data_IF_280369621502
#
_entry.id   IF_280369621502
#
_cell.length_a   1.000
_cell.length_b   1.000
_cell.length_c   1.000
_cell.angle_alpha   90.00
_cell.angle_beta   90.00
_cell.angle_gamma   90.00
#
_symmetry.space_group_name_H-M   'P 1'
#
loop_
_entity.id
_entity.type
_entity.pdbx_description
1 polymer ?
#
# COMPACT_ATOMS: atom_id res chain seq x y z
N UNK A 1 -7.94 -10.01 5.83
CA UNK A 1 -9.15 -10.77 4.80
C UNK A 1 -8.84 -12.05 5.24
N UNK A 2 -10.26 -12.91 5.30
CA UNK A 2 -10.11 -14.11 5.46
C UNK A 2 -9.84 -14.83 4.38
N UNK A 3 -8.82 -16.03 4.31
CA UNK A 3 -7.40 -16.65 3.92
C UNK A 3 -8.00 -17.97 3.44
N UNK A 4 -7.43 -18.83 2.64
CA UNK A 4 -7.94 -20.28 3.16
C UNK A 4 -7.91 -21.25 4.07
N UNK A 5 -6.48 -20.61 4.62
CA UNK A 5 -6.31 -20.89 6.10
C UNK A 5 -7.40 -20.73 7.09
N UNK A 6 -8.03 -19.30 7.08
CA UNK A 6 -8.66 -19.13 8.51
C UNK A 6 -9.99 -20.33 7.71
N UNK A 7 -10.39 -20.37 6.83
CA UNK A 7 -11.60 -21.46 6.38
C UNK A 7 -11.37 -22.81 6.71
N UNK A 8 -9.77 -23.20 6.61
CA UNK A 8 -9.25 -24.16 7.08
C UNK A 8 -9.21 -24.52 8.52
N UNK A 9 -8.82 -23.60 9.05
CA UNK A 9 -8.64 -23.59 11.17
C UNK A 9 -10.77 -23.60 11.81
N UNK A 10 -11.06 -23.00 11.09
CA UNK A 10 -12.85 -22.87 11.10
C UNK A 10 -13.62 -24.17 11.37
N UNK A 11 -12.90 -24.59 9.68
CA UNK A 11 -13.21 -26.45 9.64
C UNK A 11 -13.35 -27.33 10.39
N UNK A 12 -11.15 -27.67 10.84
CA UNK A 12 -11.28 -28.49 11.67
C UNK A 12 -11.33 -28.03 13.20
N UNK A 13 -11.47 -26.65 13.92
CA UNK A 13 -12.31 -26.16 14.57
C UNK A 13 -13.60 -27.10 15.19
N UNK A 14 -14.37 -27.46 14.33
CA UNK A 14 -16.02 -28.13 14.22
C UNK A 14 -15.25 -29.54 13.95
N UNK A 15 -14.15 -30.23 14.29
CA UNK A 15 -13.54 -31.23 13.70
C UNK A 15 -14.76 -31.89 12.36
N UNK A 16 -14.74 -31.44 11.01
CA UNK A 16 -15.39 -31.42 10.28
C UNK A 16 -13.98 -31.81 9.34
N UNK A 17 -14.57 -33.03 7.89
CA UNK A 17 -13.88 -33.05 7.07
C UNK A 17 -14.40 -32.17 5.69
N UNK A 18 -13.27 -32.11 4.60
CA UNK A 18 -13.71 -31.24 3.33
C UNK A 18 -14.66 -32.14 2.33
N UNK A 19 -15.07 -33.08 2.87
CA UNK A 19 -16.10 -33.54 2.26
C UNK A 19 -17.39 -33.21 2.72
N UNK A 20 -17.25 -33.29 4.25
CA UNK A 20 -18.56 -32.70 4.90
C UNK A 20 -18.79 -31.09 4.25
N UNK A 21 -17.94 -30.48 4.45
CA UNK A 21 -18.21 -29.19 3.82
C UNK A 21 -18.49 -28.95 2.13
N UNK A 22 -18.07 -29.69 1.43
CA UNK A 22 -18.28 -29.52 -0.16
C UNK A 22 -19.68 -30.26 -0.18
N UNK A 23 -19.94 -31.33 0.50
CA UNK A 23 -21.66 -31.93 0.25
C UNK A 23 -22.40 -31.09 0.67
N UNK A 24 -22.54 -30.65 1.88
CA UNK A 24 -23.07 -29.07 2.73
C UNK A 24 -23.26 -27.93 1.57
N UNK A 25 -22.50 -27.65 0.96
CA UNK A 25 -22.22 -26.27 0.27
C UNK A 25 -22.25 -26.76 -1.73
N UNK A 26 -22.68 -28.13 -1.67
CA UNK A 26 -23.01 -28.09 -3.47
C UNK A 26 -21.68 -27.76 -4.05
N UNK A 27 -20.08 -28.04 -3.47
CA UNK A 27 -19.28 -28.18 -4.26
C UNK A 27 -18.11 -29.25 -4.09
N UNK A 28 -17.77 -29.06 -5.06
CA UNK A 28 -16.42 -30.24 -4.99
C UNK A 28 -15.43 -29.92 -3.91
N UNK A 29 -14.74 -31.48 -3.55
CA UNK A 29 -13.95 -31.18 -2.48
C UNK A 29 -12.36 -30.70 -3.04
N UNK A 30 -12.19 -31.01 -4.48
CA UNK A 30 -10.79 -30.55 -5.24
C UNK A 30 -10.70 -28.82 -5.27
N UNK A 31 -12.30 -28.36 -5.51
CA UNK A 31 -12.47 -26.98 -5.45
C UNK A 31 -11.85 -26.28 -3.66
N UNK A 32 -12.90 -26.89 -3.37
CA UNK A 32 -12.16 -26.71 -1.69
C UNK A 32 -10.61 -26.46 -1.20
N UNK A 33 -10.36 -27.97 -1.52
CA UNK A 33 -8.95 -28.22 -0.98
C UNK A 33 -7.93 -26.93 -1.82
N UNK A 34 -8.12 -26.49 -3.25
CA UNK A 34 -7.13 -25.51 -3.61
C UNK A 34 -7.46 -23.67 -2.90
N UNK A 35 -8.74 -23.86 -2.93
CA UNK A 35 -9.35 -22.79 -1.54
C UNK A 35 -8.51 -22.62 -0.56
N UNK A 36 -8.84 -23.71 0.50
CA UNK A 36 -8.29 -23.93 1.73
C UNK A 36 -6.41 -23.53 1.59
N UNK A 37 -5.62 -24.35 0.50
CA UNK A 37 -4.08 -23.93 0.14
C UNK A 37 -3.77 -23.13 -0.16
N UNK A 38 -5.03 -21.60 -0.23
CA UNK A 38 -4.14 -20.65 -1.20
C UNK A 38 -3.99 -20.92 -3.01
N UNK A 39 -4.39 -21.99 -3.64
CA UNK A 39 -4.41 -21.81 -4.66
C UNK A 39 -5.18 -21.29 -5.12
N UNK A 40 -6.68 -21.19 -4.86
CA UNK A 40 -7.65 -20.12 -5.46
C UNK A 40 -7.92 -19.46 -4.15
N UNK A 41 -8.33 -18.36 -4.86
CA UNK A 41 -9.24 -17.00 -3.84
C UNK A 41 -10.09 -17.38 -2.77
N UNK A 42 -10.26 -16.79 -1.48
CA UNK A 42 -11.29 -16.92 -0.88
C UNK A 42 -12.40 -15.80 -1.27
N UNK A 43 -13.43 -16.11 -1.76
CA UNK A 43 -14.38 -15.30 -2.09
C UNK A 43 -15.59 -14.81 -1.12
N UNK A 44 -16.28 -13.86 -0.99
CA UNK A 44 -17.19 -13.58 0.32
C UNK A 44 -18.65 -14.66 0.50
N UNK A 45 -18.61 -15.10 -1.20
CA UNK A 45 -19.47 -16.36 -1.50
C UNK A 45 -19.15 -17.90 -0.51
N UNK A 46 -17.85 -18.05 -0.57
CA UNK A 46 -16.58 -19.14 0.39
C UNK A 46 -17.04 -18.59 1.41
N UNK A 47 -16.60 -17.43 2.30
CA UNK A 47 -16.86 -16.63 3.61
C UNK A 47 -18.48 -17.52 4.51
N UNK A 48 -19.50 -17.33 3.52
CA UNK A 48 -20.99 -16.81 4.01
C UNK A 48 -21.16 -18.43 3.69
N UNK A 49 -20.78 -19.41 2.35
CA UNK A 49 -21.12 -20.66 3.01
C UNK A 49 -20.19 -21.58 3.95
N UNK A 50 -19.02 -21.26 4.62
CA UNK A 50 -18.39 -21.78 5.55
C UNK A 50 -18.64 -21.94 7.07
N UNK A 51 -19.62 -19.91 7.03
CA UNK A 51 -19.87 -19.80 8.18
C UNK A 51 -20.99 -19.91 8.56
N UNK A 52 -22.51 -20.58 7.20
CA UNK A 52 -23.66 -21.88 7.45
C UNK A 52 -22.88 -22.57 7.84
N UNK A 53 -21.57 -23.19 7.34
CA UNK A 53 -21.39 -24.48 7.59
C UNK A 53 -20.73 -25.22 8.88
N UNK A 54 -20.14 -24.09 9.38
CA UNK A 54 -19.84 -24.35 10.44
C UNK A 54 -20.32 -23.76 11.79
N UNK A 55 -21.43 -23.11 11.50
CA UNK A 55 -22.30 -22.01 12.76
C UNK A 55 -21.59 -21.05 12.85
N UNK A 56 -20.42 -20.65 12.68
CA UNK A 56 -19.56 -19.36 13.12
C UNK A 56 -18.98 -18.34 12.31
N UNK A 57 -18.79 -17.14 12.90
CA UNK A 57 -18.29 -16.24 12.33
C UNK A 57 -16.87 -16.41 11.86
N UNK A 58 -16.49 -16.21 10.62
CA UNK A 58 -14.83 -16.58 10.49
C UNK A 58 -14.38 -15.03 10.62
N UNK A 59 -13.81 -15.02 11.50
CA UNK A 59 -12.51 -13.63 11.49
C UNK A 59 -11.27 -13.66 10.43
N UNK A 60 -10.77 -13.06 10.42
CA UNK A 60 -9.73 -13.06 9.59
C UNK A 60 -8.35 -13.16 10.50
N UNK A 61 -7.12 -14.17 10.73
CA UNK A 61 -6.43 -14.30 11.49
C UNK A 61 -5.35 -13.50 11.31
N UNK A 62 -4.55 -12.81 12.70
CA UNK A 62 -3.71 -11.61 12.54
C UNK A 62 -2.61 -11.89 11.89
N UNK A 63 -2.49 -13.28 11.65
CA UNK A 63 -0.98 -13.09 11.14
C UNK A 63 -0.80 -13.29 9.29
N UNK A 64 -1.50 -12.77 8.79
CA UNK A 64 -1.77 -12.94 7.36
C UNK A 64 -1.60 -11.59 6.56
N UNK A 65 -1.38 -10.12 7.08
CA UNK A 65 -1.66 -9.11 6.21
C UNK A 65 -0.31 -8.84 5.37
N UNK A 66 0.43 -9.93 5.47
CA UNK A 66 1.45 -9.78 4.39
C UNK A 66 1.62 -10.49 3.01
N UNK A 67 0.59 -11.13 2.77
CA UNK A 67 0.62 -11.89 1.33
C UNK A 67 -0.59 -12.29 0.66
N UNK A 68 -1.27 -11.27 0.95
CA UNK A 68 -2.80 -10.56 -0.35
C UNK A 68 -2.07 -10.01 -1.15
N UNK A 69 -2.17 -10.16 -2.49
CA UNK A 69 -1.65 -9.57 -3.47
C UNK A 69 -2.19 -8.50 -3.77
N UNK A 70 -2.45 -7.53 -3.27
CA UNK A 70 -2.72 -5.99 -3.73
C UNK A 70 -2.99 -5.65 -5.52
N UNK A 71 -1.71 -6.71 -6.42
CA UNK A 71 -2.45 -6.43 -7.63
C UNK A 71 -3.25 -7.70 -8.40
N UNK A 72 -4.28 -8.45 -7.13
CA UNK A 72 -5.08 -8.99 -7.87
C UNK A 72 -6.51 -7.96 -7.75
N UNK A 73 -6.59 -7.45 -6.77
CA UNK A 73 -7.67 -6.25 -6.69
C UNK A 73 -7.89 -5.11 -7.52
N UNK A 74 -6.48 -4.45 -7.52
CA UNK A 74 -6.10 -3.31 -8.58
C UNK A 74 -6.48 -4.09 -10.16
N UNK A 75 -6.11 -4.93 -10.53
CA UNK A 75 -5.68 -5.58 -11.85
C UNK A 75 -7.17 -5.88 -12.70
N UNK A 76 -8.38 -5.98 -11.68
CA UNK A 76 -9.57 -6.76 -11.64
C UNK A 76 -10.09 -4.95 -11.96
N UNK A 77 -9.77 -4.16 -11.09
CA UNK A 77 -10.86 -3.00 -11.04
C UNK A 77 -9.83 -1.36 -12.23
N UNK A 78 -8.43 -1.79 -12.15
CA UNK A 78 -8.02 -1.14 -13.16
C UNK A 78 -8.11 -1.38 -14.94
N UNK A 79 -8.55 -2.52 -14.91
CA UNK A 79 -9.16 -3.12 -16.61
C UNK A 79 -10.34 -1.79 -16.68
N UNK A 80 -11.31 -2.07 -15.32
CA UNK A 80 -12.43 -1.44 -15.28
C UNK A 80 -12.32 0.45 -15.57
N UNK A 81 -11.15 1.04 -14.94
CA UNK A 81 -11.14 2.00 -14.89
C UNK A 81 -10.11 2.48 -15.70
N UNK A 82 -9.43 1.99 -16.14
CA UNK A 82 -8.28 2.12 -17.18
C UNK A 82 -8.99 2.07 -18.90
N UNK A 83 -10.18 1.47 -19.10
CA UNK A 83 -10.96 1.52 -19.85
C UNK A 83 -11.60 3.03 -19.46
N UNK A 84 -12.65 3.55 -18.73
CA UNK A 84 -13.13 4.59 -18.71
C UNK A 84 -12.28 6.13 -18.43
N UNK A 85 -10.97 5.76 -18.16
CA UNK A 85 -10.42 7.40 -18.24
C UNK A 85 -9.72 7.12 -19.59
N UNK A 86 -9.49 6.56 -20.32
CA UNK A 86 -8.55 6.25 -21.72
C UNK A 86 -10.15 6.78 -22.13
N UNK A 87 -11.46 6.10 -22.64
CA UNK A 87 -12.32 6.29 -23.28
C UNK A 87 -12.86 7.95 -23.21
N UNK A 88 -12.99 8.41 -22.22
CA UNK A 88 -13.01 9.91 -22.18
C UNK A 88 -11.91 10.82 -22.90
N UNK A 89 -11.07 10.35 -23.44
CA UNK A 89 -10.18 11.05 -24.09
C UNK A 89 -10.82 11.11 -25.67
N UNK A 90 -11.43 10.01 -25.86
CA UNK A 90 -11.81 9.65 -27.36
C UNK A 90 -12.96 9.37 -27.21
N UNK A 91 -14.60 9.65 -27.40
CA UNK A 91 -15.51 9.20 -27.99
C UNK A 91 -16.76 10.18 -27.36
N UNK A 92 -17.48 10.53 -28.24
CA UNK A 92 -18.87 10.95 -28.20
C UNK A 92 -20.16 9.81 -28.07
N UNK A 93 -20.77 9.45 -27.28
CA UNK A 93 -21.53 8.72 -26.88
C UNK A 93 -22.47 8.87 -25.90
N UNK A 94 -23.97 8.73 -25.77
CA UNK A 94 -24.57 9.10 -24.56
C UNK A 94 -24.84 8.05 -23.84
N UNK A 95 -23.75 6.71 -23.50
CA UNK A 95 -24.08 5.89 -22.76
C UNK A 95 -22.82 5.78 -21.32
N UNK A 96 -22.12 6.87 -21.43
CA UNK A 96 -20.94 6.62 -20.59
C UNK A 96 -21.05 7.42 -19.23
N UNK A 97 -22.50 8.45 -18.94
CA UNK A 97 -22.87 8.59 -17.94
C UNK A 97 -23.34 8.49 -16.52
N UNK A 98 -23.32 7.11 -17.03
CA UNK A 98 -23.88 5.96 -15.54
C UNK A 98 -22.84 6.00 -14.03
N UNK A 99 -21.28 5.80 -15.44
CA UNK A 99 -20.13 5.13 -14.09
C UNK A 99 -19.48 6.45 -14.10
N UNK A 100 -19.83 7.68 -14.60
CA UNK A 100 -19.33 9.45 -13.92
C UNK A 100 -19.47 9.12 -12.33
N UNK A 101 -20.68 9.47 -11.97
CA UNK A 101 -21.09 9.58 -10.55
C UNK A 101 -20.67 8.55 -9.48
N UNK A 102 -20.75 7.30 -10.07
CA UNK A 102 -19.73 6.22 -8.93
C UNK A 102 -18.41 6.68 -8.78
N UNK A 103 -17.74 6.91 -10.15
CA UNK A 103 -16.42 6.71 -9.73
C UNK A 103 -15.98 8.31 -9.07
N UNK A 104 -16.78 9.34 -9.39
CA UNK A 104 -16.60 10.17 -8.84
C UNK A 104 -17.48 10.09 -7.49
N UNK A 105 -18.19 9.72 -6.84
CA UNK A 105 -18.55 9.43 -5.61
C UNK A 105 -17.73 8.58 -5.11
N UNK A 106 -16.73 7.48 -5.56
CA UNK A 106 -15.84 7.03 -5.22
C UNK A 106 -14.23 7.66 -4.76
N UNK A 107 -13.78 8.54 -5.17
CA UNK A 107 -12.98 9.43 -5.44
C UNK A 107 -12.77 10.46 -4.02
N UNK A 108 -14.11 10.81 -4.09
CA UNK A 108 -14.75 11.94 -2.98
C UNK A 108 -14.42 11.66 -1.66
N UNK A 109 -15.23 10.26 -1.78
CA UNK A 109 -15.24 8.87 -0.11
C UNK A 109 -13.88 9.31 -0.38
N UNK A 110 -13.34 8.35 -0.60
CA UNK A 110 -11.79 8.15 -0.76
C UNK A 110 -11.28 9.21 -0.36
N UNK A 111 -11.11 10.11 -0.22
CA UNK A 111 -10.55 11.41 -0.56
C UNK A 111 -10.76 11.77 1.02
N UNK A 112 -11.83 12.29 1.86
CA UNK A 112 -12.24 12.09 3.05
C UNK A 112 -11.99 11.23 4.01
N UNK A 113 -12.25 10.13 3.56
CA UNK A 113 -11.95 9.38 4.46
C UNK A 113 -10.14 9.26 4.52
N UNK A 114 -9.56 9.34 3.65
CA UNK A 114 -8.10 9.19 3.77
C UNK A 114 -7.50 11.07 4.21
N UNK A 115 -8.31 11.81 3.86
CA UNK A 115 -7.80 13.19 4.59
C UNK A 115 -8.14 13.77 5.95
N UNK A 116 -9.48 12.94 6.70
CA UNK A 116 -9.38 13.02 7.90
C UNK A 116 -9.20 11.89 8.84
N UNK A 117 -8.61 11.02 8.25
CA UNK A 117 -8.07 9.84 8.91
C UNK A 117 -8.82 9.18 9.72
N UNK A 118 -10.18 8.64 8.75
CA UNK A 118 -11.47 7.80 8.68
C UNK A 118 -11.55 6.85 8.17
N UNK A 119 -12.12 5.82 8.79
CA UNK A 119 -12.78 3.83 8.68
C UNK A 119 -13.72 4.55 7.43
N UNK A 120 -14.81 5.60 8.02
CA UNK A 120 -16.21 5.47 7.76
C UNK A 120 -16.73 7.03 7.73
N UNK A 121 -17.68 7.11 6.94
CA UNK A 121 -18.72 8.07 7.06
C UNK A 121 -19.92 8.15 7.17
N UNK A 122 -20.45 9.41 7.80
CA UNK A 122 -22.23 8.84 7.87
C UNK A 122 -22.90 9.37 6.76
N UNK A 123 -23.73 8.79 6.12
CA UNK A 123 -24.45 9.07 4.60
C UNK A 123 -24.77 10.25 4.58
N UNK A 124 -25.59 10.66 5.44
CA UNK A 124 -25.64 12.54 5.39
C UNK A 124 -24.42 13.17 5.06
N UNK A 125 -23.10 12.84 5.75
CA UNK A 125 -22.16 13.60 5.21
C UNK A 125 -21.76 13.46 3.32
N UNK A 126 -22.44 12.77 2.85
CA UNK A 126 -22.01 12.34 1.29
C UNK A 126 -22.83 13.45 0.71
N UNK A 127 -22.33 14.20 -0.17
CA UNK A 127 -23.18 15.76 -0.65
C UNK A 127 -23.67 15.53 -1.48
N UNK A 128 -25.10 15.85 -2.03
CA UNK A 128 -26.38 15.49 -2.33
C UNK A 128 -26.16 15.09 -3.92
N UNK A 129 -25.28 15.66 -4.65
CA UNK A 129 -25.15 15.39 -6.47
C UNK A 129 -24.15 13.77 -6.32
N UNK A 130 -23.41 13.43 -5.39
CA UNK A 130 -22.68 12.24 -4.96
C UNK A 130 -23.56 11.16 -4.55
N UNK A 131 -24.94 11.47 -4.07
CA UNK A 131 -25.68 10.13 -3.63
C UNK A 131 -26.35 9.34 -4.80
N UNK A 132 -27.08 9.19 -5.38
CA UNK A 132 -26.49 8.53 -6.73
C UNK A 132 -25.46 7.48 -7.18
N UNK A 133 -24.52 8.16 -7.26
CA UNK A 133 -22.98 7.52 -7.03
C UNK A 133 -23.16 6.37 -5.83
N UNK A 134 -22.93 6.91 -5.19
CA UNK A 134 -22.83 5.93 -3.43
C UNK A 134 -24.04 4.97 -3.36
N UNK A 135 -25.40 5.05 -3.85
CA UNK A 135 -26.13 3.94 -4.11
C UNK A 135 -25.63 3.12 -4.73
N UNK A 136 -25.43 3.74 -5.94
CA UNK A 136 -24.61 2.56 -6.95
C UNK A 136 -23.93 1.52 -6.32
N UNK A 137 -22.13 2.66 -5.74
CA UNK A 137 -21.32 1.78 -5.08
C UNK A 137 -21.81 1.06 -3.86
N UNK A 138 -22.93 1.08 -2.88
CA UNK A 138 -23.59 -0.19 -2.79
C UNK A 138 -24.14 -1.43 -3.42
N UNK A 139 -24.66 -0.88 -4.67
CA UNK A 139 -25.40 -1.95 -5.37
C UNK A 139 -24.07 -3.33 -5.72
N UNK A 140 -22.95 -2.27 -5.83
CA UNK A 140 -21.88 -2.75 -6.34
C UNK A 140 -20.82 -3.77 -5.75
N UNK A 141 -21.49 -3.58 -4.00
CA UNK A 141 -20.79 -4.13 -2.82
C UNK A 141 -19.27 -3.42 -3.10
N UNK A 142 -19.29 -2.35 -3.29
CA UNK A 142 -17.98 -1.97 -3.09
C UNK A 142 -17.95 -0.99 -1.83
N UNK A 143 -18.65 -0.60 -1.58
CA UNK A 143 -18.77 0.25 0.08
C UNK A 143 -19.96 -0.62 1.11
N UNK A 144 -20.18 -1.01 2.02
CA UNK A 144 -20.75 -1.26 2.94
C UNK A 144 -21.75 -0.37 3.93
N UNK A 145 -22.71 0.18 4.03
CA UNK A 145 -23.42 0.72 4.75
C UNK A 145 -24.11 -0.16 6.18
N UNK A 146 -23.44 0.25 7.23
CA UNK A 146 -24.17 0.07 8.74
C UNK A 146 -25.66 0.37 9.01
N UNK A 147 -26.18 -0.82 10.09
CA UNK A 147 -28.02 0.16 10.43
C UNK A 147 -27.47 1.78 10.79
N UNK A 148 -26.74 2.43 11.49
CA UNK A 148 -26.90 3.54 12.21
C UNK A 148 -26.21 4.67 11.17
N UNK A 149 -26.27 4.00 9.41
CA UNK A 149 -25.99 5.18 8.65
C UNK A 149 -24.52 5.89 8.24
N UNK A 150 -23.38 4.63 8.99
CA UNK A 150 -21.92 4.94 8.35
C UNK A 150 -21.67 4.00 6.97
N UNK A 151 -20.86 4.73 6.29
CA UNK A 151 -20.95 4.23 4.95
C UNK A 151 -19.30 3.76 4.84
N UNK A 152 -18.47 3.00 4.60
CA UNK A 152 -17.43 2.48 4.40
C UNK A 152 -16.78 1.44 3.38
N UNK A 153 -15.96 2.10 2.67
CA UNK A 153 -15.18 0.55 1.39
C UNK A 153 -15.07 -0.72 2.34
N UNK A 154 -16.26 -1.54 1.10
CA UNK A 154 -16.14 -3.05 1.72
C UNK A 154 -14.54 -3.40 1.84
N UNK A 155 -13.59 -2.97 0.89
CA UNK A 155 -12.22 -3.28 1.02
C UNK A 155 -11.19 -2.13 1.11
N UNK A 156 -10.47 -2.27 2.05
CA UNK A 156 -9.32 -0.95 2.38
C UNK A 156 -8.46 -0.69 0.76
N UNK A 157 -8.09 -1.33 0.26
CA UNK A 157 -7.55 -1.09 -0.56
C UNK A 157 -8.07 -0.22 -1.90
N UNK A 158 -9.42 -0.39 -1.80
CA UNK A 158 -10.31 0.53 -2.84
C UNK A 158 -9.74 2.27 -2.37
N UNK A 159 -9.86 2.55 -1.28
CA UNK A 159 -9.50 3.53 -0.98
C UNK A 159 -8.03 4.21 -1.31
N UNK A 160 -7.07 3.51 -1.30
CA UNK A 160 -6.17 3.73 -1.76
C UNK A 160 -5.72 3.20 -3.68
N UNK A 161 -6.77 2.63 -4.13
CA UNK A 161 -7.12 3.07 -5.59
C UNK A 161 -7.65 4.06 -6.04
N UNK A 162 -8.74 4.65 -5.36
CA UNK A 162 -9.35 5.65 -5.71
C UNK A 162 -8.32 6.91 -5.67
N UNK A 163 -7.62 7.15 -4.45
CA UNK A 163 -6.93 7.85 -4.02
C UNK A 163 -5.95 7.81 -5.34
N UNK A 164 -5.32 7.07 -5.90
CA UNK A 164 -4.05 6.61 -6.61
C UNK A 164 -4.36 7.31 -8.10
N UNK A 165 -5.59 6.87 -8.45
CA UNK A 165 -6.82 7.45 -9.30
C UNK A 165 -6.44 9.03 -9.87
N UNK A 166 -7.26 9.46 -8.96
CA UNK A 166 -7.43 11.01 -8.24
C UNK A 166 -6.19 11.35 -8.69
N UNK A 167 -5.58 11.32 -7.89
CA UNK A 167 -3.88 11.89 -8.01
C UNK A 167 -2.71 11.57 -8.78
N UNK A 168 -3.05 10.70 -9.36
CA UNK A 168 -2.86 10.30 -11.20
C UNK A 168 -2.96 10.52 -11.96
N UNK A 169 -4.43 11.20 -12.22
CA UNK A 169 -4.65 12.51 -13.23
C UNK A 169 -4.12 13.66 -12.89
N UNK A 170 -4.08 14.13 -11.69
CA UNK A 170 -3.32 15.47 -11.58
C UNK A 170 -2.03 15.21 -11.98
N UNK A 171 -1.15 14.20 -11.96
CA UNK A 171 0.01 13.97 -12.30
C UNK A 171 -0.24 13.88 -13.90
N UNK A 172 -0.68 12.95 -14.62
CA UNK A 172 -0.54 13.12 -16.32
C UNK A 172 -0.71 14.42 -16.88
N UNK A 173 -1.63 15.24 -16.45
CA UNK A 173 -1.55 16.45 -16.83
C UNK A 173 -0.36 18.04 -15.64
N UNK A 174 0.84 17.07 -15.29
CA UNK A 174 1.64 17.74 -14.39
C UNK A 174 1.40 19.19 -13.56
N UNK A 175 -0.30 18.79 -12.73
CA UNK A 175 -0.27 19.63 -12.04
C UNK A 175 -0.58 19.09 -10.73
N UNK A 176 0.44 19.21 -9.88
CA UNK A 176 1.12 18.60 -8.26
C UNK A 176 0.05 18.83 -7.09
N UNK A 177 -1.21 19.89 -7.10
CA UNK A 177 -1.92 20.21 -6.22
C UNK A 177 -2.59 19.24 -5.22
N UNK A 178 -3.09 18.02 -5.36
CA UNK A 178 -3.50 17.23 -4.60
C UNK A 178 -2.21 16.52 -4.06
N UNK A 179 -1.12 15.92 -4.42
CA UNK A 179 0.43 15.32 -4.26
C UNK A 179 0.82 16.11 -3.28
N UNK A 180 0.72 17.78 -3.10
CA UNK A 180 1.14 18.57 -2.20
C UNK A 180 0.68 18.59 -0.84
N UNK A 181 -1.01 17.87 -0.96
CA UNK A 181 -1.72 18.29 0.51
C UNK A 181 -1.50 18.02 1.21
N UNK A 182 -0.98 16.09 1.33
CA UNK A 182 -1.15 14.94 2.32
C UNK A 182 0.14 14.27 2.27
N UNK A 183 0.97 13.25 3.29
CA UNK A 183 1.36 12.33 2.34
C UNK A 183 0.80 10.97 2.12
N UNK A 184 1.23 10.51 1.18
CA UNK A 184 0.05 9.58 0.03
C UNK A 184 0.95 8.13 1.14
N UNK A 185 0.16 7.43 1.02
CA UNK A 185 0.31 5.93 2.00
C UNK A 185 1.66 4.74 1.03
N UNK A 186 1.83 3.88 1.30
CA UNK A 186 2.81 3.31 0.56
C UNK A 186 2.27 2.06 -0.72
N UNK A 187 0.98 1.97 0.07
CA UNK A 187 -0.15 1.28 -0.84
C UNK A 187 -0.67 2.08 -1.94
N UNK A 188 -0.91 3.30 -1.82
CA UNK A 188 -1.30 4.14 -2.51
C UNK A 188 -0.41 4.28 -3.35
N UNK A 189 1.34 4.75 -3.61
CA UNK A 189 2.00 4.96 -4.07
C UNK A 189 2.20 3.35 -4.88
N UNK A 190 2.11 2.40 -4.15
CA UNK A 190 2.51 1.06 -5.26
C UNK A 190 1.41 0.93 -7.03
N UNK A 191 0.16 1.81 -5.79
CA UNK A 191 -1.24 1.32 -7.53
C UNK A 191 -0.59 2.84 -8.29
N UNK A 192 -0.04 3.74 -7.73
CA UNK A 192 0.33 4.86 -8.91
C UNK A 192 1.42 4.93 -9.79
N UNK A 193 2.19 3.43 -8.98
CA UNK A 193 3.63 3.21 -9.53
C UNK A 193 2.87 2.55 -10.96
N UNK A 194 1.64 1.66 -11.15
CA UNK A 194 1.77 0.69 -12.07
C UNK A 194 1.00 1.74 -13.21
N UNK A 195 0.30 3.16 -12.86
CA UNK A 195 0.26 4.22 -14.13
C UNK A 195 1.75 4.26 -14.81
N UNK A 196 2.29 5.27 -13.89
CA UNK A 196 3.46 5.87 -13.86
C UNK A 196 4.49 4.88 -14.78
N UNK A 197 4.70 3.24 -14.81
CA UNK A 197 5.35 2.38 -14.96
C UNK A 197 4.81 2.91 -16.67
N UNK A 198 3.62 3.05 -17.36
CA UNK A 198 3.25 2.87 -18.47
C UNK A 198 3.53 4.57 -18.91
N UNK A 199 3.77 5.80 -18.13
CA UNK A 199 3.72 6.96 -18.97
C UNK A 199 5.06 7.57 -18.22
N UNK A 200 6.09 7.53 -19.34
CA UNK A 200 7.48 8.60 -18.93
C UNK A 200 7.03 10.21 -18.95
N UNK A 201 6.21 10.48 -19.10
CA UNK A 201 5.85 11.97 -19.18
C UNK A 201 5.39 12.25 -17.49
N UNK A 202 4.63 11.42 -17.11
CA UNK A 202 4.38 11.24 -15.78
C UNK A 202 5.77 11.19 -14.71
N UNK A 203 6.58 10.05 -14.93
CA UNK A 203 7.49 9.83 -14.27
C UNK A 203 8.97 11.52 -14.13
N UNK A 204 8.72 12.04 -15.39
CA UNK A 204 9.61 13.10 -15.60
C UNK A 204 9.14 14.30 -14.51
N UNK A 205 7.86 14.73 -14.45
CA UNK A 205 7.16 15.79 -13.70
C UNK A 205 7.23 15.35 -12.36
N UNK A 206 6.91 14.19 -11.89
CA UNK A 206 7.80 13.93 -10.36
C UNK A 206 8.75 13.77 -9.79
N UNK A 207 10.06 13.69 -11.26
CA UNK A 207 11.34 13.41 -10.64
C UNK A 207 11.85 15.21 -10.74
N UNK A 208 11.23 15.80 -11.38
CA UNK A 208 10.88 17.66 -11.24
C UNK A 208 10.19 17.89 -9.82
N UNK A 209 9.43 17.24 -9.80
CA UNK A 209 8.46 18.09 -8.17
C UNK A 209 9.49 17.26 -7.02
N UNK A 210 10.49 15.81 -7.01
CA UNK A 210 11.06 15.59 -5.69
C UNK A 210 12.12 16.27 -5.91
N UNK A 211 12.66 17.12 -7.03
CA UNK A 211 13.95 18.28 -6.72
C UNK A 211 13.49 19.53 -6.79
N UNK A 212 12.65 19.94 -6.77
CA UNK A 212 12.34 21.29 -6.78
C UNK A 212 10.53 21.56 -6.44
N UNK A 213 10.35 20.77 -6.29
CA UNK A 213 8.35 21.12 -5.35
C UNK A 213 8.42 21.58 -4.17
N UNK A 214 7.44 22.85 -3.87
CA UNK A 214 7.55 23.67 -3.05
C UNK A 214 7.80 23.73 -1.73
N UNK A 215 6.89 22.52 -1.27
CA UNK A 215 6.75 21.79 -0.12
C UNK A 215 7.41 20.44 0.14
N UNK A 216 7.76 20.00 1.57
CA UNK A 216 8.61 18.85 1.35
C UNK A 216 7.73 17.42 1.33
N UNK A 217 6.18 17.75 1.69
CA UNK A 217 5.06 16.57 1.31
C UNK A 217 5.06 16.38 -0.20
N UNK A 218 5.33 17.23 -0.69
CA UNK A 218 5.24 17.09 -2.12
C UNK A 218 6.56 16.49 -3.25
N UNK A 219 7.69 16.88 -2.71
CA UNK A 219 8.96 16.37 -2.70
C UNK A 219 8.79 14.68 -2.24
N UNK A 220 8.66 14.49 -0.76
CA UNK A 220 8.54 13.10 -0.66
C UNK A 220 7.63 11.97 -1.26
N UNK A 221 6.49 12.79 -1.47
CA UNK A 221 5.36 11.83 -2.58
C UNK A 221 6.22 11.47 -3.70
N UNK A 222 6.60 12.47 -4.19
CA UNK A 222 7.00 12.04 -5.78
C UNK A 222 7.88 10.54 -5.30
N UNK A 223 9.05 11.20 -4.73
CA UNK A 223 9.68 10.19 -4.61
C UNK A 223 9.63 9.04 -4.10
N UNK A 224 8.80 9.03 -2.94
CA UNK A 224 7.48 7.90 -2.85
C UNK A 224 7.39 6.83 -4.00
N UNK A 225 6.59 7.42 -4.77
CA UNK A 225 6.51 6.81 -5.97
C UNK A 225 7.39 6.08 -7.02
N UNK A 226 8.67 7.23 -7.40
CA UNK A 226 9.55 6.70 -7.87
C UNK A 226 10.27 6.03 -7.64
N UNK A 227 10.43 5.74 -6.45
CA UNK A 227 11.33 4.60 -5.47
C UNK A 227 10.85 2.89 -5.73
N UNK A 228 9.40 3.00 -6.27
CA UNK A 228 8.26 1.75 -6.16
C UNK A 228 8.51 1.81 -8.12
N UNK A 229 8.71 2.72 -8.44
CA UNK A 229 9.26 2.33 -10.26
C UNK A 229 10.58 1.04 -10.07
N UNK A 230 10.37 0.13 -11.12
CA UNK A 230 11.73 -0.82 -11.34
C UNK A 230 12.41 -0.32 -12.19
N UNK A 231 13.33 0.70 -11.65
CA UNK A 231 14.35 1.12 -12.48
C UNK A 231 15.78 1.57 -11.17
N UNK A 232 16.70 1.23 -11.75
CA UNK A 232 17.73 1.30 -10.70
C UNK A 232 18.28 2.71 -10.90
N UNK A 233 18.24 3.91 -12.33
CA UNK A 233 18.22 4.87 -12.44
C UNK A 233 17.37 5.83 -11.25
N UNK A 234 15.83 5.63 -11.60
CA UNK A 234 14.85 6.20 -10.55
C UNK A 234 15.58 5.97 -9.32
N UNK A 235 15.80 4.82 -8.44
CA UNK A 235 15.98 4.80 -7.72
C UNK A 235 17.30 5.63 -6.65
N UNK A 236 18.58 5.43 -8.45
CA UNK A 236 19.71 6.39 -7.51
C UNK A 236 19.73 7.95 -7.08
N UNK A 237 18.59 8.40 -8.30
CA UNK A 237 17.77 9.72 -8.26
C UNK A 237 16.97 10.46 -6.87
N UNK A 238 16.67 9.27 -6.65
CA UNK A 238 15.49 9.34 -5.13
C UNK A 238 16.45 8.97 -4.21
N UNK A 239 17.58 8.28 -4.07
CA UNK A 239 18.18 8.05 -2.97
C UNK A 239 19.45 9.27 -2.70
N UNK A 240 19.58 9.77 -3.91
CA UNK A 240 20.29 11.41 -4.20
C UNK A 240 19.73 12.56 -3.41
N UNK A 241 18.47 12.54 -4.04
CA UNK A 241 17.56 13.50 -3.47
C UNK A 241 17.20 13.66 -2.05
N UNK A 242 17.06 12.58 -1.57
CA UNK A 242 16.26 12.39 -0.23
C UNK A 242 17.79 12.47 0.91
N UNK A 243 19.24 12.32 0.52
CA UNK A 243 19.86 12.74 0.80
C UNK A 243 20.18 13.96 0.86
N UNK A 244 20.55 14.79 -0.48
CA UNK A 244 20.49 15.82 -0.20
C UNK A 244 19.40 16.99 0.43
N UNK A 245 17.66 16.78 0.45
CA UNK A 245 16.76 17.38 1.40
C UNK A 245 16.54 16.47 2.80
N UNK A 246 17.11 17.51 3.58
CA UNK A 246 16.99 17.33 5.04
C UNK A 246 15.19 17.00 5.72
N UNK A 247 14.59 17.79 5.57
CA UNK A 247 12.76 17.93 5.44
C UNK A 247 12.07 16.67 4.91
N UNK A 248 12.77 16.63 3.23
CA UNK A 248 11.92 15.90 2.89
C UNK A 248 12.47 13.75 3.41
N UNK A 249 13.89 14.30 3.49
CA UNK A 249 14.29 12.83 4.49
C UNK A 249 13.86 12.18 5.79
N UNK A 250 12.87 13.89 6.74
CA UNK A 250 13.20 12.99 7.86
C UNK A 250 11.63 12.51 7.60
N UNK A 251 10.70 13.48 6.99
CA UNK A 251 9.39 12.87 6.03
C UNK A 251 9.08 11.37 6.01
N UNK A 252 10.55 11.27 5.20
CA UNK A 252 10.33 9.68 4.24
C UNK A 252 10.51 8.59 5.65
N UNK A 253 11.98 8.62 6.17
CA UNK A 253 12.59 8.14 7.07
C UNK A 253 11.37 7.57 8.26
N UNK A 254 10.76 8.76 8.67
CA UNK A 254 9.59 8.77 9.37
C UNK A 254 8.33 7.57 8.91
N UNK A 255 8.11 7.71 7.52
CA UNK A 255 7.04 7.14 7.25
C UNK A 255 7.58 5.13 7.43
N UNK A 256 8.80 5.58 7.17
CA UNK A 256 9.40 3.88 6.52
C UNK A 256 9.22 3.36 7.81
N UNK A 257 9.95 4.22 9.20
CA UNK A 257 10.17 3.64 10.54
C UNK A 257 8.68 3.48 11.15
N UNK A 258 7.68 4.02 10.48
CA UNK A 258 6.08 3.62 11.18
C UNK A 258 5.67 2.30 10.40
N UNK A 259 5.94 2.60 9.24
CA UNK A 259 5.23 1.34 8.74
C UNK A 259 6.30 -0.07 8.61
N UNK A 260 7.51 -0.33 8.80
CA UNK A 260 8.66 -1.18 8.80
C UNK A 260 8.52 -2.02 10.00
N UNK A 261 8.17 -0.63 11.62
CA UNK A 261 8.35 -1.29 12.66
C UNK A 261 6.79 -1.43 13.38
N UNK A 262 5.80 -0.70 13.16
CA UNK A 262 4.06 -0.99 13.46
C UNK A 262 4.11 -0.30 14.74
N UNK A 263 5.08 0.64 14.75
CA UNK A 263 4.66 2.18 15.67
C UNK A 263 4.15 3.27 15.22
N UNK A 264 3.67 3.76 16.19
CA UNK A 264 2.61 5.22 15.93
C UNK A 264 3.57 6.03 15.03
N UNK A 265 3.07 7.16 14.57
CA UNK A 265 3.67 7.98 13.77
C UNK A 265 4.66 9.65 14.72
N UNK A 266 3.95 9.44 15.60
CA UNK A 266 4.86 10.24 16.88
C UNK A 266 6.46 9.39 17.27
N UNK A 267 6.16 8.21 17.52
CA UNK A 267 7.21 6.91 18.16
C UNK A 267 8.33 7.24 16.98
N UNK A 268 7.76 6.90 15.86
CA UNK A 268 8.14 7.18 14.60
C UNK A 268 9.53 8.43 14.21
N UNK A 269 9.14 9.80 14.71
CA UNK A 269 9.07 10.65 14.15
C UNK A 269 10.29 11.04 15.41
N UNK A 270 10.27 10.40 16.92
CA UNK A 270 11.52 10.68 17.99
C UNK A 270 12.24 9.58 17.84
N UNK A 271 11.82 8.70 17.12
CA UNK A 271 13.27 7.35 16.17
C UNK A 271 14.09 8.33 15.32
N UNK A 272 13.55 8.71 14.43
CA UNK A 272 14.43 9.43 13.70
C UNK A 272 14.65 10.81 14.38
N UNK A 273 14.48 11.60 14.86
CA UNK A 273 15.12 12.43 15.32
C UNK A 273 16.42 11.91 16.82
N UNK A 274 17.84 12.55 16.35
CA UNK A 274 19.01 11.63 17.05
C UNK A 274 18.85 11.85 18.77
N UNK A 275 17.79 11.95 19.62
CA UNK A 275 17.46 12.60 20.99
C UNK A 275 16.59 11.02 21.47
N UNK A 276 15.95 10.32 20.88
CA UNK A 276 15.65 8.77 21.31
C UNK A 276 16.21 8.68 22.33
N UNK A 277 16.28 8.49 23.62
CA UNK A 277 17.23 7.74 24.86
C UNK A 277 15.92 7.05 25.54
N UNK A 278 16.07 5.89 25.34
CA UNK A 278 14.85 4.69 26.28
C UNK A 278 14.56 3.23 25.96
N UNK A 279 14.94 3.56 24.00
CA UNK A 279 14.14 2.36 23.43
C UNK A 279 14.71 1.18 22.94
N UNK A 280 14.95 0.20 23.36
CA UNK A 280 15.50 -0.99 23.40
C UNK A 280 15.83 -1.36 21.57
N UNK A 281 16.75 -0.92 20.94
CA UNK A 281 16.76 -0.39 19.49
C UNK A 281 16.83 -2.15 19.26
N UNK A 282 17.45 -3.01 19.69
CA UNK A 282 17.87 -4.41 19.49
C UNK A 282 16.32 -5.02 18.43
N UNK A 283 15.42 -4.77 19.18
CA UNK A 283 14.34 -5.66 18.75
C UNK A 283 13.74 -5.29 17.36
N UNK A 284 14.45 -3.57 16.79
CA UNK A 284 14.23 -3.10 15.56
C UNK A 284 14.95 -3.76 14.75
N UNK A 285 15.80 -4.13 14.81
CA UNK A 285 16.88 -5.00 14.30
C UNK A 285 16.51 -5.89 13.47
N UNK A 286 15.85 -6.57 13.47
CA UNK A 286 15.19 -7.82 12.48
C UNK A 286 14.10 -7.60 11.70
N UNK A 287 13.13 -6.31 11.72
CA UNK A 287 12.77 -5.62 10.91
C UNK A 287 13.40 -4.66 9.90
N UNK A 288 13.85 -4.00 10.44
CA UNK A 288 14.80 -3.06 9.54
C UNK A 288 16.03 -3.88 8.47
N UNK A 289 16.25 -5.47 9.40
CA UNK A 289 17.12 -5.45 8.65
C UNK A 289 16.24 -6.69 7.23
N UNK A 290 15.41 -6.88 7.23
CA UNK A 290 14.42 -7.64 6.23
C UNK A 290 13.60 -6.66 5.32
N UNK A 291 13.83 -5.32 5.54
CA UNK A 291 13.45 -4.24 4.92
C UNK A 291 14.63 -3.99 4.13
N UNK A 292 15.82 -4.29 4.20
CA UNK A 292 17.43 -4.60 3.11
C UNK A 292 16.94 -5.20 2.43
N UNK A 293 16.20 -6.01 1.79
CA UNK A 293 15.73 -7.35 0.97
C UNK A 293 14.52 -7.03 0.24
N UNK A 294 14.17 -6.12 1.00
CA UNK A 294 12.46 -5.41 0.05
C UNK A 294 12.72 -5.43 -1.54
N UNK A 295 12.45 -6.07 -2.68
CA UNK A 295 13.00 -5.70 -3.80
C UNK A 295 11.69 -4.63 -4.33
N UNK A 296 10.99 -3.45 -3.89
CA UNK A 296 9.67 -3.19 -4.14
C UNK A 296 9.85 -1.34 -3.95
N UNK A 297 10.85 -1.56 -3.30
CA UNK A 297 10.63 -0.28 -2.45
C UNK A 297 11.61 -0.09 -2.60
N UNK A 298 13.13 0.75 -3.07
CA UNK A 298 14.60 0.82 -3.24
C UNK A 298 14.98 2.37 -2.12
N UNK A 299 14.45 3.04 -2.11
CA UNK A 299 14.02 4.10 -0.22
C UNK A 299 13.86 3.71 0.17
N UNK A 300 13.10 2.43 0.59
CA UNK A 300 13.08 1.94 2.19
C UNK A 300 13.76 1.07 2.35
N UNK A 301 14.55 0.35 1.47
CA UNK A 301 16.18 -0.56 1.38
C UNK A 301 16.88 0.55 1.88
N UNK A 302 16.93 1.78 1.73
CA UNK A 302 17.79 3.00 2.25
C UNK A 302 17.56 3.47 3.22
N UNK A 303 16.37 3.96 3.82
CA UNK A 303 16.22 4.43 4.91
C UNK A 303 16.01 3.63 5.80
N UNK A 304 16.08 2.22 5.59
CA UNK A 304 16.49 1.26 6.95
C UNK A 304 18.00 1.05 7.25
N UNK A 305 19.00 1.26 5.90
CA UNK A 305 19.82 1.16 6.31
C UNK A 305 20.30 2.96 7.27
N UNK A 306 19.41 3.79 7.16
CA UNK A 306 20.06 4.78 7.50
C UNK A 306 19.65 4.55 9.41
N UNK A 307 18.36 4.04 9.51
CA UNK A 307 17.94 3.65 10.62
C UNK A 307 18.52 2.92 11.31
N UNK A 308 19.13 1.46 10.77
CA UNK A 308 19.87 0.55 11.43
C UNK A 308 21.51 1.30 11.71
N UNK A 309 21.84 2.30 10.96
CA UNK A 309 22.81 2.90 11.58
C UNK A 309 22.87 4.22 12.45
N UNK A 310 21.78 4.50 12.13
CA UNK A 310 21.75 5.44 13.47
C UNK A 310 20.89 5.11 14.73
N UNK A 311 20.27 3.85 15.12
CA UNK A 311 20.29 2.93 16.30
C UNK A 311 21.26 2.06 16.63
N UNK A 312 22.84 2.45 16.00
CA UNK A 312 23.57 1.76 16.27
C UNK A 312 23.99 0.58 16.20
N UNK A 313 23.30 -0.50 15.06
CA UNK A 313 22.52 -1.72 14.85
C UNK A 313 23.49 -2.30 14.03
N UNK A 314 24.16 -1.53 12.93
CA UNK A 314 25.23 -2.12 11.72
C UNK A 314 26.17 -3.45 12.09
N UNK A 315 26.70 -3.17 13.77
CA UNK A 315 27.14 -4.49 14.09
C UNK A 315 26.39 -5.71 14.28
N UNK A 316 25.13 -5.63 14.07
CA UNK A 316 24.30 -6.95 14.79
C UNK A 316 24.49 -7.82 13.85
N UNK A 317 24.73 -9.16 13.83
CA UNK A 317 24.60 -10.01 13.37
C UNK A 317 23.78 -10.71 12.21
N UNK A 318 22.36 -10.27 12.33
CA UNK A 318 21.23 -10.19 11.25
C UNK A 318 20.95 -9.06 10.62
N UNK A 319 21.68 -8.41 10.98
CA UNK A 319 21.88 -7.07 9.81
C UNK A 319 22.72 -7.32 9.00
N UNK A 320 23.85 -7.58 9.26
CA UNK A 320 25.37 -8.10 8.41
C UNK A 320 24.99 -8.80 7.25
N UNK A 321 24.13 -10.30 8.24
CA UNK A 321 23.39 -11.58 7.05
C UNK A 321 22.51 -10.76 5.84
N UNK A 322 22.03 -9.76 6.26
CA UNK A 322 20.42 -8.97 5.75
C UNK A 322 21.53 -8.10 4.48
N UNK A 323 22.56 -7.89 4.82
CA UNK A 323 23.42 -6.80 3.88
C UNK A 323 24.07 -7.41 3.00
N UNK A 324 24.91 -8.71 3.31
CA UNK A 324 25.37 -9.66 2.47
C UNK A 324 23.92 -10.29 1.03
N UNK A 325 23.36 -10.81 1.87
CA UNK A 325 22.17 -11.54 0.83
C UNK A 325 21.62 -10.04 0.21
N UNK A 326 21.59 -9.02 0.69
CA UNK A 326 20.89 -7.42 -0.30
C UNK A 326 21.84 -7.44 -1.39
N UNK A 327 23.42 -7.45 -1.33
CA UNK A 327 23.98 -7.11 -2.06
C UNK A 327 24.26 -8.22 -3.59
N UNK A 328 23.89 -9.10 -3.11
CA UNK A 328 23.78 -10.24 -4.04
C UNK A 328 22.64 -9.35 -5.36
N UNK A 329 21.63 -8.98 -5.36
CA UNK A 329 20.30 -8.92 -5.83
C UNK A 329 20.22 -7.20 -6.12
N UNK A 330 21.04 -6.52 -4.99
CA UNK A 330 20.72 -4.76 -5.41
C UNK A 330 21.38 -4.06 -6.64
N UNK A 331 20.84 -3.92 -7.23
CA UNK A 331 21.37 -2.67 -8.66
C UNK A 331 21.20 -1.44 -8.40
N UNK A 332 21.00 -0.79 -7.27
CA UNK A 332 21.05 0.71 -7.67
C UNK A 332 22.41 1.19 -6.63
N UNK A 333 23.30 1.78 -7.72
CA UNK A 333 24.24 2.17 -7.01
C UNK A 333 24.58 2.64 -5.67
N UNK A 334 23.18 3.37 -5.27
CA UNK A 334 23.05 4.21 -4.11
C UNK A 334 23.06 3.45 -3.34
N UNK A 335 22.28 2.39 -3.38
CA UNK A 335 22.10 1.37 -2.19
C UNK A 335 23.04 0.65 -1.84
N UNK A 336 24.20 -0.10 -3.00
CA UNK A 336 25.11 -0.79 -2.87
C UNK A 336 26.07 0.22 -2.28
N UNK A 337 25.98 1.34 -2.68
CA UNK A 337 27.38 2.28 -1.11
C UNK A 337 26.64 2.46 -0.13
N UNK A 338 25.20 2.65 -0.10
CA UNK A 338 24.98 2.77 1.61
C UNK A 338 24.89 1.39 2.25
N UNK A 339 25.09 0.04 1.96
CA UNK A 339 24.97 -0.66 2.18
C UNK A 339 26.69 -1.45 2.42
N UNK A 340 27.53 -0.91 1.67
CA UNK A 340 29.29 -0.68 1.98
C UNK A 340 29.39 0.33 3.06
N UNK A 341 28.38 1.48 3.15
CA UNK A 341 28.58 2.19 4.40
C UNK A 341 28.34 1.83 5.67
N UNK A 342 27.08 0.91 5.73
CA UNK A 342 26.46 0.28 6.78
C UNK A 342 27.67 -0.44 7.69
N UNK A 343 27.84 -1.39 6.47
CA UNK A 343 29.37 -2.70 6.90
C UNK A 343 30.56 -1.92 7.52
N UNK A 344 30.95 -0.83 7.43
CA UNK A 344 32.15 0.41 7.43
C UNK A 344 31.48 0.70 8.77
N UNK A 345 30.31 0.42 9.13
CA UNK A 345 29.38 1.64 10.60
C UNK A 345 30.02 3.41 10.39
N UNK A 346 29.72 3.55 9.06
CA UNK A 346 29.72 4.76 8.70
C UNK A 346 28.52 5.33 8.07
N UNK A 347 28.06 6.67 8.52
CA UNK A 347 26.61 7.04 7.97
C UNK A 347 26.61 6.86 6.50
N UNK A 348 25.04 6.46 5.98
CA UNK A 348 24.70 6.04 4.88
C UNK A 348 24.28 7.54 4.41
N UNK A 349 24.05 8.26 4.91
CA UNK A 349 23.88 9.62 4.63
C UNK A 349 24.98 10.42 4.16
N UNK A 350 26.33 10.74 5.02
CA UNK A 350 27.55 11.11 4.64
C UNK A 350 28.40 10.00 4.78
N UNK A 351 28.80 9.10 3.44
CA UNK A 351 29.07 8.08 3.37
C UNK A 351 30.26 8.47 3.42
#
# INVERSE_FOLDING_TARGET
MITGRDLRAARRAMDMTLDVVAHRGGLSSGHLSRVESGLREVTPALVALYERVTGRVIEASPDDLSSLNVDDVHRRDAFRLAGATLAGSFGDGEEARVNDDAVACAQWLSWELWHRDRVDLHESEIPTELRAGAAQLLRELQIIRSGTGEVRFAHAGLIDFHIAARVYAGIAVSNPALLATAQTSHATDQVIRQFVEQDGSSARSLSAWMTSGSSPVLRVNAAGILAKVPSPTLADGVITALRADRPARQLYVTAVAHRVLGIPWSAALSLTDRHAHGTTPELYAGQLAAELRNPRDAAARWCSAVLLHDLGLAGHEPVRAAVVSALHTESARENLRTMAALLAGVSPVNP
#
